data_IF_063960088731
#
_entry.id   IF_063960088731
#
_cell.length_a   1.000
_cell.length_b   1.000
_cell.length_c   1.000
_cell.angle_alpha   90.00
_cell.angle_beta   90.00
_cell.angle_gamma   90.00
#
_symmetry.space_group_name_H-M   'P 1'
#
loop_
_entity.id
_entity.type
_entity.pdbx_description
1 polymer ?
#
# COMPACT_ATOMS: atom_id res chain seq x y z
N UNK A 1 -33.01 -23.03 -37.10
CA UNK A 1 -31.92 -23.51 -36.80
C UNK A 1 -31.58 -22.27 -36.27
N UNK A 2 -31.67 -21.92 -34.90
CA UNK A 2 -31.36 -20.56 -34.49
C UNK A 2 -29.77 -20.93 -33.84
N UNK A 3 -28.99 -19.40 -34.52
CA UNK A 3 -27.72 -19.11 -33.84
C UNK A 3 -27.36 -17.60 -33.82
N UNK A 4 -27.86 -16.70 -33.12
CA UNK A 4 -27.44 -15.56 -32.62
C UNK A 4 -26.33 -15.39 -31.76
N UNK A 5 -25.36 -15.43 -32.30
CA UNK A 5 -24.06 -15.09 -31.39
C UNK A 5 -23.76 -13.72 -30.68
N UNK A 6 -24.69 -13.43 -29.62
CA UNK A 6 -24.56 -11.94 -28.75
C UNK A 6 -23.14 -12.24 -28.21
N UNK A 7 -21.95 -11.60 -29.19
CA UNK A 7 -20.97 -11.28 -28.10
C UNK A 7 -20.92 -10.11 -27.13
N UNK A 8 -20.52 -10.80 -25.69
CA UNK A 8 -21.29 -9.43 -25.05
C UNK A 8 -19.49 -9.04 -24.29
N UNK A 9 -19.58 -7.71 -25.17
CA UNK A 9 -18.67 -6.99 -24.74
C UNK A 9 -19.09 -6.26 -23.23
N UNK A 10 -17.83 -7.18 -22.25
CA UNK A 10 -17.81 -6.36 -20.91
C UNK A 10 -16.48 -5.28 -21.15
N UNK A 11 -17.80 -4.05 -21.06
CA UNK A 11 -16.96 -2.86 -20.22
C UNK A 11 -16.29 -3.35 -19.24
N UNK A 12 -14.94 -3.46 -19.08
CA UNK A 12 -14.25 -3.02 -17.83
C UNK A 12 -14.51 -2.13 -17.16
N UNK A 13 -15.25 -1.71 -15.84
CA UNK A 13 -15.50 -0.65 -14.83
C UNK A 13 -14.06 -0.20 -14.68
N UNK A 14 -13.63 0.75 -15.03
CA UNK A 14 -12.56 1.08 -14.08
C UNK A 14 -12.70 1.98 -12.64
N UNK A 15 -12.18 0.80 -12.08
CA UNK A 15 -12.27 1.09 -10.81
C UNK A 15 -11.25 2.21 -10.22
N UNK A 16 -11.16 3.06 -10.57
CA UNK A 16 -10.19 4.13 -9.97
C UNK A 16 -10.85 4.53 -8.46
N UNK A 17 -9.57 4.17 -7.66
CA UNK A 17 -9.38 4.35 -6.18
C UNK A 17 -8.92 6.14 -6.66
N UNK A 18 -10.02 7.01 -7.04
CA UNK A 18 -9.51 8.18 -6.99
C UNK A 18 -10.17 8.32 -5.30
N UNK A 19 -9.00 8.33 -4.45
CA UNK A 19 -8.83 8.76 -2.70
C UNK A 19 -8.21 10.13 -3.25
N UNK A 20 -10.02 11.07 -2.79
CA UNK A 20 -9.17 12.56 -2.08
C UNK A 20 -7.90 11.97 -0.72
N UNK A 21 -6.79 12.42 -1.11
CA UNK A 21 -5.55 12.40 0.00
C UNK A 21 -6.33 12.23 1.39
N UNK A 22 -6.99 11.07 1.89
CA UNK A 22 -7.10 11.46 3.60
C UNK A 22 -5.89 11.03 3.85
N UNK A 23 -5.68 11.63 4.87
CA UNK A 23 -4.22 11.42 5.67
C UNK A 23 -4.53 10.90 6.81
N UNK A 24 -4.31 9.53 6.60
CA UNK A 24 -4.53 8.86 7.59
C UNK A 24 -3.65 8.34 8.60
N UNK A 25 -3.38 8.46 9.99
CA UNK A 25 -1.99 7.97 10.52
C UNK A 25 -1.93 6.88 10.11
N UNK A 26 -1.25 6.09 9.86
CA UNK A 26 -0.99 4.67 9.69
C UNK A 26 0.19 4.60 11.26
N UNK A 27 -0.71 3.27 12.02
CA UNK A 27 0.17 2.68 12.74
C UNK A 27 1.49 2.01 12.67
N UNK A 28 3.00 2.63 12.78
CA UNK A 28 4.14 1.95 13.31
C UNK A 28 3.59 0.95 13.68
N UNK A 29 4.14 -0.41 12.98
CA UNK A 29 3.99 -1.37 13.75
C UNK A 29 5.59 -2.14 14.87
N UNK A 30 5.06 -2.95 15.75
CA UNK A 30 5.82 -2.66 16.83
C UNK A 30 7.49 -3.50 16.54
N UNK A 31 7.58 -4.14 15.57
CA UNK A 31 8.88 -4.16 14.78
C UNK A 31 9.42 -2.38 14.19
N UNK A 32 8.70 -2.09 13.76
CA UNK A 32 9.84 -0.89 12.98
C UNK A 32 9.51 0.34 14.66
N UNK A 33 8.87 0.25 15.40
CA UNK A 33 8.79 1.37 16.54
C UNK A 33 10.29 0.51 17.35
N UNK A 34 10.75 -0.78 17.37
CA UNK A 34 11.54 -1.31 17.95
C UNK A 34 12.41 -0.76 17.12
N UNK A 35 12.72 -0.66 15.78
CA UNK A 35 13.75 -0.76 15.36
C UNK A 35 14.48 0.70 15.39
N UNK A 36 13.45 1.17 15.27
CA UNK A 36 13.20 2.82 14.69
C UNK A 36 14.23 3.11 16.23
N UNK A 37 13.71 2.96 17.52
CA UNK A 37 14.22 3.09 18.66
C UNK A 37 15.35 2.64 19.18
N UNK A 38 15.75 0.87 18.82
CA UNK A 38 17.27 0.76 18.38
C UNK A 38 18.33 1.60 17.82
N UNK A 39 17.45 2.35 16.78
CA UNK A 39 18.38 2.47 15.87
C UNK A 39 18.96 4.69 16.60
N UNK A 40 17.89 5.19 16.77
CA UNK A 40 18.06 6.35 17.08
C UNK A 40 18.85 6.41 19.17
N UNK A 41 18.20 6.16 19.60
CA UNK A 41 18.61 5.66 20.95
C UNK A 41 19.52 4.88 21.46
N UNK A 42 19.60 3.39 20.64
CA UNK A 42 20.45 2.64 21.40
C UNK A 42 21.54 2.21 20.32
N UNK A 43 22.12 2.88 19.21
CA UNK A 43 23.42 2.88 18.24
C UNK A 43 23.33 1.64 17.62
N UNK A 44 21.85 0.96 18.02
CA UNK A 44 21.95 -0.62 16.62
C UNK A 44 21.90 0.20 14.76
N UNK A 45 22.79 -0.71 14.22
CA UNK A 45 22.07 -0.67 13.01
C UNK A 45 21.08 -1.04 12.47
N UNK A 46 20.07 -0.26 12.02
CA UNK A 46 19.09 -0.40 11.14
C UNK A 46 19.32 -0.29 9.92
N UNK A 47 18.98 -1.60 8.96
CA UNK A 47 18.92 -1.40 7.60
C UNK A 47 17.64 -0.97 6.99
N UNK A 48 17.57 -0.53 6.64
CA UNK A 48 15.76 0.04 5.90
C UNK A 48 15.82 -0.86 4.76
N UNK A 49 14.78 -1.48 4.12
CA UNK A 49 14.52 -1.92 3.31
C UNK A 49 14.45 -1.67 1.96
N UNK A 50 15.39 -2.00 0.69
CA UNK A 50 15.25 -1.50 -0.30
C UNK A 50 14.42 -1.12 -1.20
N UNK A 51 13.30 -2.15 -1.03
CA UNK A 51 11.94 -1.89 -1.56
C UNK A 51 10.62 -2.25 -0.50
N UNK A 52 10.06 -1.11 -0.29
CA UNK A 52 8.63 -1.18 0.03
C UNK A 52 7.91 -1.85 -0.72
N UNK A 53 7.13 -3.31 -0.03
CA UNK A 53 5.98 -4.08 -0.89
C UNK A 53 4.45 -3.22 -0.58
N UNK A 54 3.68 -3.37 -0.71
CA UNK A 54 2.18 -2.71 -0.17
C UNK A 54 1.43 -4.25 -0.32
N UNK A 55 0.72 -4.34 1.20
CA UNK A 55 -0.21 -5.73 0.89
C UNK A 55 -1.34 -4.87 0.82
N UNK A 56 -2.85 -6.33 0.51
CA UNK A 56 -4.05 -5.59 0.86
C UNK A 56 -4.73 -6.73 1.98
N UNK A 57 -5.23 -6.38 2.73
CA UNK A 57 -6.21 -7.10 3.86
C UNK A 57 -7.51 -7.04 4.03
N UNK A 58 -8.13 -7.86 3.92
CA UNK A 58 -9.83 -8.26 4.45
C UNK A 58 -10.14 -8.25 5.54
N UNK A 59 -9.28 -8.28 6.60
CA UNK A 59 -9.48 -7.68 8.17
C UNK A 59 -8.44 -6.43 8.80
N UNK A 60 -8.78 -6.42 10.01
CA UNK A 60 -7.58 -5.28 10.50
C UNK A 60 -6.47 -6.10 10.55
N UNK A 61 -6.20 -4.76 10.87
CA UNK A 61 -4.65 -5.49 10.95
C UNK A 61 -4.09 -4.46 12.33
N UNK A 62 -2.86 -4.67 13.20
CA UNK A 62 -2.88 -3.68 14.38
C UNK A 62 -1.09 -3.59 14.18
N UNK A 63 -0.78 -2.70 15.40
CA UNK A 63 0.53 -2.74 15.35
C UNK A 63 1.59 -4.15 15.75
N UNK A 64 0.91 -4.97 15.98
CA UNK A 64 0.99 -6.19 16.81
C UNK A 64 1.05 -7.36 16.04
N UNK A 65 -0.24 -7.02 15.05
CA UNK A 65 -0.58 -8.10 14.37
C UNK A 65 -0.86 -8.04 12.63
N UNK A 66 -0.63 -8.52 11.79
CA UNK A 66 -0.80 -8.74 10.28
C UNK A 66 -2.36 -8.80 10.56
N UNK A 67 -3.54 -8.37 9.69
CA UNK A 67 -4.61 -9.22 9.60
C UNK A 67 -4.90 -9.51 8.68
N UNK A 68 -5.94 -10.37 7.91
CA UNK A 68 -5.74 -11.60 6.59
C UNK A 68 -5.53 -11.02 5.33
N UNK A 69 -4.61 -10.92 5.05
CA UNK A 69 -3.79 -10.60 3.66
C UNK A 69 -5.03 -11.44 2.27
N UNK A 70 -4.29 -10.78 1.59
CA UNK A 70 -5.44 -11.42 0.17
C UNK A 70 -4.92 -12.24 -0.37
N UNK A 71 -5.34 -13.85 -1.13
CA UNK A 71 -4.24 -14.20 -1.48
C UNK A 71 -5.42 -14.58 -2.34
N UNK A 72 -4.62 -15.85 -3.76
CA UNK A 72 -5.53 -16.79 -4.81
C UNK A 72 -5.15 -15.27 -6.08
N UNK A 73 -6.11 -15.77 -7.26
CA UNK A 73 -6.45 -14.76 -7.78
C UNK A 73 -5.61 -13.69 -8.67
N UNK A 74 -4.13 -14.13 -8.84
CA UNK A 74 -3.30 -13.53 -9.21
C UNK A 74 -2.79 -12.11 -8.03
N UNK A 75 -3.28 -12.49 -7.00
CA UNK A 75 -2.35 -11.47 -5.92
C UNK A 75 -1.10 -11.46 -5.85
N UNK A 76 -0.39 -10.70 -5.63
CA UNK A 76 1.24 -10.73 -5.43
C UNK A 76 1.20 -8.78 -4.87
N UNK A 77 2.13 -8.84 -3.76
CA UNK A 77 2.38 -7.03 -2.78
C UNK A 77 3.25 -6.94 -4.65
N UNK A 78 2.81 -5.78 -4.92
CA UNK A 78 3.79 -4.44 -5.79
C UNK A 78 4.86 -3.95 -4.71
N UNK A 79 5.91 -4.06 -5.22
CA UNK A 79 7.26 -3.46 -4.52
C UNK A 79 7.12 -1.81 -5.11
N UNK A 80 7.37 -1.21 -4.40
CA UNK A 80 8.23 0.30 -4.68
C UNK A 80 9.73 0.49 -4.04
N UNK A 81 10.45 0.65 -5.01
CA UNK A 81 12.29 0.79 -4.42
C UNK A 81 12.32 2.13 -3.94
N UNK A 82 12.53 1.89 -2.46
CA UNK A 82 13.29 2.74 -1.37
C UNK A 82 13.89 3.70 -2.08
N UNK A 83 13.95 4.82 -2.45
CA UNK A 83 14.56 5.89 -2.94
C UNK A 83 13.74 6.94 -2.90
N UNK A 84 14.47 8.33 -2.77
CA UNK A 84 14.34 9.91 -2.97
C UNK A 84 13.19 10.35 -4.26
N UNK A 85 13.54 9.20 -5.55
CA UNK A 85 12.66 9.39 -6.77
C UNK A 85 11.22 9.32 -6.39
N UNK A 86 11.02 7.69 -5.34
CA UNK A 86 9.75 7.27 -5.41
C UNK A 86 8.91 7.27 -4.31
N UNK A 87 9.63 7.78 -3.23
CA UNK A 87 8.94 8.31 -1.72
C UNK A 87 9.33 9.47 -1.43
N UNK A 88 7.98 10.40 -1.70
CA UNK A 88 8.45 11.47 -1.93
C UNK A 88 8.97 11.86 -0.08
N UNK A 89 9.48 12.94 -0.16
CA UNK A 89 9.89 13.78 1.51
C UNK A 89 8.95 14.69 2.18
N UNK A 90 8.76 14.73 3.45
CA UNK A 90 8.47 15.34 4.23
C UNK A 90 7.36 17.10 3.97
N UNK A 91 8.06 17.35 2.52
CA UNK A 91 7.99 19.21 2.45
C UNK A 91 6.70 19.22 1.81
N UNK A 92 6.63 17.71 0.83
CA UNK A 92 5.55 18.25 -0.39
C UNK A 92 5.48 16.81 -0.76
N UNK A 93 4.55 16.62 -1.17
CA UNK A 93 4.22 15.89 -2.58
C UNK A 93 4.89 15.34 -3.77
N UNK A 94 5.53 14.63 -4.71
CA UNK A 94 6.47 14.43 -5.35
C UNK A 94 8.09 15.20 -5.33
N UNK A 95 8.22 15.79 -4.59
CA UNK A 95 9.22 15.96 -3.69
C UNK A 95 9.87 14.61 -3.46
N UNK A 96 11.89 15.36 -4.20
CA UNK A 96 12.96 14.24 -4.43
C UNK A 96 14.11 14.68 -3.85
N UNK A 97 13.57 15.44 -2.54
CA UNK A 97 14.99 15.53 -2.06
C UNK A 97 14.81 15.22 -0.33
N UNK A 98 15.61 15.29 0.62
CA UNK A 98 15.75 14.47 1.90
C UNK A 98 14.53 15.44 2.02
N UNK A 99 14.11 14.92 3.58
CA UNK A 99 12.90 15.22 4.16
C UNK A 99 13.17 16.80 5.21
N UNK A 100 12.65 17.64 5.04
CA UNK A 100 12.61 19.13 6.07
C UNK A 100 11.16 19.49 5.96
N UNK A 101 10.06 18.93 5.78
CA UNK A 101 8.83 19.35 6.52
C UNK A 101 8.36 18.94 7.81
N UNK A 102 7.32 19.28 8.29
CA UNK A 102 7.25 18.66 9.60
C UNK A 102 5.70 18.39 9.70
N UNK A 103 4.92 17.87 8.94
CA UNK A 103 4.36 17.03 9.28
C UNK A 103 4.30 15.45 9.39
N UNK A 104 5.58 15.31 8.77
CA UNK A 104 5.54 13.54 9.25
C UNK A 104 5.29 12.58 7.82
N UNK A 105 4.45 13.72 7.23
CA UNK A 105 3.85 12.92 6.02
C UNK A 105 4.64 12.64 5.01
N UNK A 106 4.87 11.11 4.09
CA UNK A 106 5.17 10.62 2.91
C UNK A 106 4.29 9.92 1.97
N UNK A 107 4.68 9.97 0.46
CA UNK A 107 3.90 9.57 -0.37
C UNK A 107 4.51 8.94 -1.14
N UNK A 108 3.79 7.70 -2.13
CA UNK A 108 4.53 7.30 -3.15
C UNK A 108 4.58 8.49 -4.70
N UNK A 109 5.79 8.38 -5.09
CA UNK A 109 5.88 9.44 -5.72
C UNK A 109 6.25 8.65 -7.41
N UNK A 110 5.44 7.19 -7.74
CA UNK A 110 5.58 6.31 -9.33
C UNK A 110 4.09 6.14 -8.69
N UNK A 111 3.41 5.20 -9.54
CA UNK A 111 2.28 4.38 -9.72
C UNK A 111 2.45 3.28 -9.02
N UNK A 112 1.48 2.85 -8.50
CA UNK A 112 1.82 1.12 -7.36
C UNK A 112 0.68 0.45 -8.39
N UNK A 113 1.31 -0.23 -9.07
CA UNK A 113 0.08 -0.97 -9.70
C UNK A 113 0.23 -3.20 -9.36
N UNK A 114 -0.86 -3.54 -8.89
CA UNK A 114 -0.97 -4.97 -8.92
C UNK A 114 -1.36 -5.23 -10.31
N UNK A 115 -0.92 -7.32 -10.32
CA UNK A 115 -1.29 -7.41 -11.10
C UNK A 115 -2.99 -7.75 -11.32
N UNK A 116 -3.47 -7.47 -12.41
CA UNK A 116 -5.14 -7.53 -12.61
C UNK A 116 -5.11 -8.89 -12.14
N UNK A 117 -6.49 -8.95 -11.01
CA UNK A 117 -7.12 -9.97 -10.29
C UNK A 117 -7.60 -11.09 -11.29
N UNK A 118 -7.19 -12.22 -11.02
CA UNK A 118 -8.30 -13.42 -11.99
C UNK A 118 -8.76 -14.09 -11.35
N UNK A 119 -9.53 -13.83 -9.93
CA UNK A 119 -10.48 -14.08 -9.13
C UNK A 119 -10.33 -13.14 -8.15
N UNK A 120 -11.66 -12.57 -7.23
CA UNK A 120 -11.97 -11.50 -6.35
C UNK A 120 -11.06 -11.87 -5.28
N UNK A 121 -10.71 -10.72 -5.01
CA UNK A 121 -9.77 -10.63 -3.66
C UNK A 121 -10.87 -9.96 -2.27
N UNK A 122 -12.10 -10.03 -2.55
CA UNK A 122 -12.78 -9.76 -1.63
C UNK A 122 -13.42 -8.28 -1.01
N UNK A 123 -13.22 -7.89 -0.23
CA UNK A 123 -13.51 -6.35 0.42
C UNK A 123 -12.19 -6.27 1.32
N UNK A 124 -11.26 -5.79 0.78
CA UNK A 124 -10.32 -5.01 1.24
C UNK A 124 -10.33 -3.94 2.33
N UNK A 125 -10.19 -3.52 3.40
CA UNK A 125 -10.63 -3.04 4.29
C UNK A 125 -9.10 -1.92 4.88
N UNK A 126 -7.95 -2.69 4.59
CA UNK A 126 -7.09 -2.06 5.04
C UNK A 126 -5.66 -2.29 4.16
N UNK A 127 -4.47 -1.31 4.03
CA UNK A 127 -3.51 -1.44 3.71
C UNK A 127 -2.14 -1.60 4.86
N UNK A 128 -1.56 -2.46 3.84
CA UNK A 128 0.45 -2.68 5.05
C UNK A 128 1.05 -2.20 4.21
N UNK A 129 2.46 -1.76 4.62
CA UNK A 129 3.66 -1.74 4.25
C UNK A 129 4.42 -2.77 4.79
N UNK A 130 4.76 -3.51 3.82
CA UNK A 130 6.07 -4.37 4.15
C UNK A 130 7.16 -4.90 4.02
N UNK A 131 8.27 -5.16 4.61
CA UNK A 131 9.88 -5.10 4.02
C UNK A 131 9.94 -6.50 3.16
N UNK A 132 9.46 -7.27 2.66
CA UNK A 132 9.17 -8.46 1.90
C UNK A 132 8.32 -8.91 0.73
N UNK A 133 8.26 -9.53 -0.13
CA UNK A 133 7.31 -9.61 -1.10
C UNK A 133 6.45 -10.60 -0.90
N UNK A 134 6.86 -11.43 0.29
CA UNK A 134 5.89 -12.27 0.80
C UNK A 134 6.64 -12.64 2.40
N UNK A 135 5.38 -12.95 3.12
CA UNK A 135 6.40 -13.08 4.58
C UNK A 135 6.59 -11.74 5.11
N UNK A 136 7.63 -11.80 5.36
CA UNK A 136 8.42 -10.82 6.32
C UNK A 136 7.72 -10.03 7.53
N UNK A 137 8.42 -8.49 8.14
CA UNK A 137 8.03 -7.89 8.85
C UNK A 137 6.64 -6.58 8.14
N UNK A 138 5.77 -6.33 8.87
CA UNK A 138 4.89 -5.07 8.45
C UNK A 138 5.36 -3.76 9.03
N UNK A 139 5.34 -2.79 8.19
CA UNK A 139 6.66 -0.91 8.68
C UNK A 139 5.24 -0.83 9.34
N UNK A 140 3.91 -0.36 8.19
CA UNK A 140 2.92 0.69 8.77
C UNK A 140 1.78 -0.04 8.67
N UNK A 141 0.72 -0.25 8.75
CA UNK A 141 -0.36 -0.50 8.93
C UNK A 141 -1.66 0.60 8.81
N UNK A 142 -2.32 0.58 7.78
CA UNK A 142 -3.22 1.79 7.62
C UNK A 142 -5.11 1.48 7.36
N UNK A 143 -5.91 1.96 8.06
CA UNK A 143 -7.07 1.81 7.31
C UNK A 143 -7.91 2.50 6.09
N UNK A 144 -8.27 1.94 5.22
CA UNK A 144 -8.57 2.50 4.46
C UNK A 144 -10.20 3.55 5.22
N UNK A 145 -10.09 4.66 4.61
CA UNK A 145 -11.57 5.30 4.85
C UNK A 145 -12.79 4.52 4.56
N UNK A 146 -12.90 3.88 3.12
CA UNK A 146 -14.02 3.24 2.82
C UNK A 146 -13.61 1.95 2.48
N UNK A 147 -14.01 1.10 2.81
CA UNK A 147 -13.87 -0.52 2.43
C UNK A 147 -13.91 -0.52 0.91
N UNK A 148 -12.83 -1.52 0.00
CA UNK A 148 -13.17 -1.73 -1.46
C UNK A 148 -13.22 -3.33 -1.68
N UNK A 149 -14.64 -3.66 -2.26
CA UNK A 149 -14.88 -4.70 -3.12
C UNK A 149 -14.16 -5.10 -4.72
N UNK A 150 -12.72 -5.91 -4.22
CA UNK A 150 -12.23 -5.85 -5.46
C UNK A 150 -12.46 -7.74 -5.90
N UNK A 151 -12.85 -6.96 -7.32
CA UNK A 151 -13.59 -8.56 -8.34
C UNK A 151 -12.41 -8.58 -9.22
N UNK A 152 -13.18 -10.21 -9.99
CA UNK A 152 -11.67 -10.32 -11.15
C UNK A 152 -12.54 -9.17 -12.32
N UNK A 153 -11.09 -9.19 -13.16
CA UNK A 153 -10.88 -8.16 -14.25
C UNK A 153 -10.88 -6.97 -13.76
N UNK A 154 -10.93 -6.42 -12.22
CA UNK A 154 -10.65 -5.04 -12.03
C UNK A 154 -8.93 -4.61 -11.58
N UNK A 155 -8.82 -3.04 -11.93
CA UNK A 155 -7.71 -2.68 -11.96
C UNK A 155 -7.51 -2.01 -10.79
N UNK A 156 -6.72 -2.47 -9.90
CA UNK A 156 -6.24 -2.27 -8.49
C UNK A 156 -4.67 -1.55 -9.04
N UNK A 157 -4.57 -0.05 -8.46
CA UNK A 157 -3.41 0.52 -8.15
C UNK A 157 -3.96 2.10 -7.43
N UNK A 158 -2.27 2.41 -6.88
CA UNK A 158 -2.14 3.19 -6.18
C UNK A 158 -1.18 4.73 -7.00
N UNK A 159 -2.40 5.47 -7.71
CA UNK A 159 -1.40 6.70 -8.40
C UNK A 159 -0.38 7.71 -7.61
N UNK A 160 0.61 8.34 -8.26
CA UNK A 160 1.41 9.12 -7.45
C UNK A 160 0.71 9.81 -6.47
N UNK A 161 1.20 10.01 -5.47
CA UNK A 161 0.91 10.39 -4.25
C UNK A 161 -0.33 9.90 -4.05
N UNK A 162 -1.26 9.11 -4.06
CA UNK A 162 -2.72 8.92 -3.73
C UNK A 162 -2.26 8.19 -2.33
N UNK A 163 -1.43 6.88 -1.98
CA UNK A 163 -0.47 6.33 -1.25
C UNK A 163 0.69 7.05 0.05
N UNK A 164 -0.45 8.06 1.04
CA UNK A 164 0.01 8.48 1.83
C UNK A 164 -0.02 7.99 3.14
N UNK A 165 1.07 8.20 4.01
CA UNK A 165 1.55 8.23 5.79
C UNK A 165 1.69 8.75 5.66
N UNK A 166 1.12 9.33 6.98
CA UNK A 166 1.83 10.05 8.38
C UNK A 166 2.47 9.48 9.61
N UNK A 167 3.42 9.37 9.84
CA UNK A 167 4.49 9.25 10.81
C UNK A 167 4.34 10.28 11.66
N UNK A 168 3.35 10.90 11.92
CA UNK A 168 3.55 11.49 12.86
C UNK A 168 1.53 11.03 14.08
N UNK A 169 1.43 11.17 15.35
CA UNK A 169 0.27 10.83 16.13
C UNK A 169 -0.13 12.11 16.59
#
# INVERSE_FOLDING_TARGET
MFKKWIGSALLGLALVLAAVPVVQAGALSDYLENKLVDHVFRAQAYTAPTTVYVALFTSACSDSAIGTEVSGGSYARPGLATSLVNWAGTQAAASTTASSGTSGTTSNNAAITFATPSAGWGTVTHIGLMDSVSSGNMLVCTALSIGKTINTGDTVSFPAASLTIQMDN
#
